data_IF_349441459646
#
_entry.id   IF_349441459646
#
_cell.length_a   1.000
_cell.length_b   1.000
_cell.length_c   1.000
_cell.angle_alpha   90.00
_cell.angle_beta   90.00
_cell.angle_gamma   90.00
#
_symmetry.space_group_name_H-M   'P 1'
#
loop_
_entity.id
_entity.type
_entity.pdbx_description
1 polymer ?
#
# COMPACT_ATOMS: atom_id res chain seq x y z
N UNK A 1 24.50 6.34 -14.79
CA UNK A 1 23.46 8.06 -15.14
C UNK A 1 23.70 8.20 -13.86
N UNK A 2 22.74 9.54 -14.50
CA UNK A 2 22.64 11.16 -13.20
C UNK A 2 21.19 11.07 -12.67
N UNK A 3 20.70 10.77 -11.82
CA UNK A 3 19.41 10.40 -11.44
C UNK A 3 18.47 11.09 -10.35
N UNK A 4 17.36 11.84 -10.66
CA UNK A 4 16.73 12.64 -9.72
C UNK A 4 15.50 11.59 -9.06
N UNK A 5 15.72 11.47 -7.47
CA UNK A 5 14.82 10.26 -6.86
C UNK A 5 13.45 11.06 -6.87
N UNK A 6 12.29 10.61 -6.57
CA UNK A 6 11.46 11.38 -6.05
C UNK A 6 10.59 10.25 -5.42
N UNK A 7 10.19 10.40 -4.18
CA UNK A 7 9.51 9.27 -2.80
C UNK A 7 9.49 9.67 -1.83
N UNK A 8 8.56 9.24 -0.76
CA UNK A 8 8.08 9.96 0.31
C UNK A 8 8.28 8.42 1.52
N UNK A 9 7.61 7.82 1.40
CA UNK A 9 7.62 6.80 2.66
C UNK A 9 8.37 5.48 2.45
N UNK A 10 8.10 4.65 3.19
CA UNK A 10 9.29 3.45 3.44
C UNK A 10 8.95 2.55 2.29
N UNK A 11 8.41 2.13 1.70
CA UNK A 11 8.04 2.22 -0.04
C UNK A 11 9.13 2.27 -0.80
N UNK A 12 9.29 3.40 -0.71
CA UNK A 12 10.10 3.63 -1.92
C UNK A 12 11.97 3.90 -1.19
N UNK A 13 12.00 3.64 -0.20
CA UNK A 13 13.71 3.31 0.53
C UNK A 13 14.52 2.26 -0.28
N UNK A 14 13.63 1.17 -0.37
CA UNK A 14 14.60 0.33 -1.32
C UNK A 14 15.20 0.71 -2.20
N UNK A 15 14.20 1.25 -3.55
CA UNK A 15 14.22 1.55 -4.49
C UNK A 15 15.79 2.68 -4.64
N UNK A 16 15.58 3.51 -3.89
CA UNK A 16 16.82 4.47 -3.46
C UNK A 16 17.99 3.95 -3.64
N UNK A 17 17.88 3.24 -2.19
CA UNK A 17 19.24 2.52 -1.77
C UNK A 17 19.88 1.53 -2.63
N UNK A 18 18.43 0.85 -3.73
CA UNK A 18 19.24 0.09 -4.97
C UNK A 18 19.80 0.98 -5.76
N UNK A 19 19.44 1.81 -6.20
CA UNK A 19 20.18 3.02 -7.39
C UNK A 19 21.33 3.47 -6.95
N UNK A 20 21.64 3.44 -5.45
CA UNK A 20 22.84 3.89 -4.94
C UNK A 20 23.91 2.94 -5.29
N UNK A 21 23.33 1.60 -4.54
CA UNK A 21 23.81 0.43 -4.73
C UNK A 21 24.82 -0.45 -6.17
N UNK A 22 23.73 0.25 -7.05
CA UNK A 22 23.79 -0.28 -8.61
C UNK A 22 25.07 0.84 -9.16
N UNK A 23 25.09 1.78 -8.29
CA UNK A 23 26.18 3.29 -8.96
C UNK A 23 26.02 3.99 -9.57
N UNK A 24 25.03 4.18 -9.43
CA UNK A 24 24.05 5.45 -10.06
C UNK A 24 24.67 6.47 -9.47
N UNK A 25 24.52 8.06 -10.26
CA UNK A 25 24.59 9.07 -9.50
C UNK A 25 23.30 9.81 -9.13
N UNK A 26 22.70 9.46 -7.92
CA UNK A 26 21.58 9.95 -7.33
C UNK A 26 22.15 11.59 -6.71
N UNK A 27 21.81 12.66 -7.79
CA UNK A 27 21.98 13.84 -8.28
C UNK A 27 21.51 14.70 -6.91
N UNK A 28 20.05 14.19 -6.52
CA UNK A 28 19.28 14.81 -5.70
C UNK A 28 18.00 14.00 -4.97
N UNK A 29 17.56 14.11 -4.10
CA UNK A 29 16.00 13.44 -3.46
C UNK A 29 15.21 14.75 -3.24
N UNK A 30 13.88 14.42 -3.77
CA UNK A 30 13.15 15.56 -3.97
C UNK A 30 11.46 14.05 -2.95
N UNK A 31 11.48 14.92 -1.45
CA UNK A 31 10.29 14.31 -0.64
C UNK A 31 9.48 15.18 -0.12
N UNK A 32 8.41 14.96 0.14
CA UNK A 32 7.02 15.73 0.64
C UNK A 32 7.64 16.38 2.05
N UNK A 33 7.32 17.70 2.31
CA UNK A 33 7.74 18.51 3.61
C UNK A 33 7.44 17.66 4.39
N UNK A 34 8.56 18.10 5.98
CA UNK A 34 8.64 16.83 6.98
C UNK A 34 6.92 17.32 8.37
N UNK A 35 6.53 16.57 8.35
CA UNK A 35 4.89 16.25 8.94
C UNK A 35 5.75 16.09 10.85
N UNK A 36 4.42 17.27 11.04
CA UNK A 36 4.58 17.44 12.65
C UNK A 36 3.94 16.08 13.32
N UNK A 37 4.54 16.06 14.26
CA UNK A 37 3.87 15.20 15.28
C UNK A 37 4.28 15.04 16.60
N UNK A 38 3.33 14.29 17.33
CA UNK A 38 2.89 14.18 18.91
C UNK A 38 1.94 15.18 19.01
N UNK A 39 1.30 14.69 20.15
CA UNK A 39 0.33 15.04 21.28
C UNK A 39 -0.18 16.82 21.02
N UNK A 40 1.32 17.46 20.89
CA UNK A 40 1.87 19.11 20.59
C UNK A 40 1.77 19.19 19.39
N UNK A 41 2.17 18.46 18.21
CA UNK A 41 2.41 19.02 17.10
C UNK A 41 3.70 19.81 16.77
N UNK A 42 4.30 20.09 17.90
CA UNK A 42 5.67 20.54 18.20
C UNK A 42 7.41 19.75 17.25
N UNK A 43 7.23 18.30 17.29
CA UNK A 43 8.22 17.90 16.67
C UNK A 43 8.51 17.50 14.87
N UNK A 44 9.13 17.97 14.51
CA UNK A 44 9.24 17.54 12.75
C UNK A 44 9.52 16.29 12.55
N UNK A 45 8.86 14.94 11.88
CA UNK A 45 9.64 14.12 11.52
C UNK A 45 9.62 14.45 10.31
N UNK A 46 10.89 13.66 9.92
CA UNK A 46 11.54 13.72 9.03
C UNK A 46 11.02 12.43 8.21
N UNK A 47 10.91 12.09 6.57
CA UNK A 47 10.55 11.17 6.28
C UNK A 47 11.28 10.48 5.64
N UNK A 48 10.84 9.02 5.84
CA UNK A 48 12.09 7.96 5.52
C UNK A 48 12.78 7.79 4.34
N UNK A 49 12.50 8.55 3.31
CA UNK A 49 13.18 8.64 2.16
C UNK A 49 14.41 9.81 2.30
N UNK A 50 13.64 10.94 3.46
CA UNK A 50 14.47 11.96 3.42
C UNK A 50 15.82 11.53 4.83
N UNK A 51 15.45 10.63 4.99
CA UNK A 51 16.35 9.89 6.63
C UNK A 51 17.48 9.02 5.57
N UNK A 52 16.90 8.41 4.69
CA UNK A 52 18.10 7.59 3.95
C UNK A 52 18.77 8.63 2.99
N UNK A 53 18.21 9.21 2.06
CA UNK A 53 19.31 10.13 1.28
C UNK A 53 20.28 11.03 2.07
N UNK A 54 19.74 11.92 3.25
CA UNK A 54 21.08 12.42 4.37
C UNK A 54 21.96 11.53 4.86
N UNK A 55 21.35 9.72 5.43
CA UNK A 55 22.79 9.17 5.15
C UNK A 55 23.51 8.76 4.23
N UNK A 56 23.38 9.04 2.81
CA UNK A 56 23.99 8.84 2.29
C UNK A 56 24.65 9.90 1.10
N UNK A 57 24.44 11.26 2.31
CA UNK A 57 25.19 11.88 1.78
C UNK A 57 24.25 12.94 0.33
N UNK A 58 23.07 12.64 -0.06
CA UNK A 58 22.42 12.82 -1.14
C UNK A 58 21.55 14.36 -0.71
N UNK A 59 21.13 15.31 -1.83
CA UNK A 59 20.53 16.84 -1.25
C UNK A 59 19.15 16.39 -1.45
N UNK A 60 18.40 17.13 -0.34
CA UNK A 60 17.36 16.92 -0.03
C UNK A 60 16.78 18.15 -0.63
N UNK A 61 15.45 17.95 -1.51
CA UNK A 61 14.52 18.85 -1.49
C UNK A 61 12.84 18.54 -1.21
N UNK A 62 12.09 19.37 -0.61
CA UNK A 62 11.38 19.22 0.04
C UNK A 62 9.82 20.69 -0.65
N UNK A 63 9.86 20.83 -1.92
CA UNK A 63 9.14 21.47 -2.86
C UNK A 63 7.39 21.49 -2.17
N UNK A 64 7.19 22.56 -1.90
CA UNK A 64 5.54 22.40 -0.90
C UNK A 64 4.15 22.69 -2.87
N UNK A 65 5.45 22.98 -3.57
CA UNK A 65 3.93 23.37 -5.02
C UNK A 65 5.03 22.29 -6.14
N UNK A 66 4.15 22.14 -6.93
CA UNK A 66 5.01 21.61 -7.79
C UNK A 66 4.89 22.41 -9.46
N UNK A 67 3.66 22.99 -8.89
CA UNK A 67 3.54 24.03 -10.56
C UNK A 67 3.84 25.44 -10.12
N UNK A 68 4.47 26.21 -9.43
CA UNK A 68 5.14 27.47 -9.48
C UNK A 68 6.16 27.73 -10.14
N UNK A 69 6.70 26.68 -10.67
CA UNK A 69 8.39 27.18 -11.27
C UNK A 69 9.37 26.47 -10.70
N UNK A 70 9.33 27.02 -8.96
CA UNK A 70 10.11 26.67 -8.27
C UNK A 70 10.96 24.83 -8.17
N UNK A 71 10.58 24.14 -8.32
CA UNK A 71 10.71 22.61 -8.28
C UNK A 71 11.02 22.39 -9.56
N UNK A 72 10.64 23.40 -10.64
CA UNK A 72 11.29 22.67 -12.28
C UNK A 72 12.70 23.63 -12.10
N UNK A 73 13.02 24.64 -11.66
CA UNK A 73 14.26 25.37 -11.75
C UNK A 73 15.01 24.27 -10.81
N UNK A 74 15.14 23.75 -9.75
CA UNK A 74 15.44 22.91 -8.95
C UNK A 74 15.91 21.92 -9.46
N UNK A 75 15.29 21.40 -10.59
CA UNK A 75 15.19 20.23 -11.46
C UNK A 75 16.03 20.37 -12.91
N UNK A 76 15.99 21.66 -13.04
CA UNK A 76 16.91 22.14 -14.33
C UNK A 76 18.36 22.45 -13.87
N UNK A 77 18.61 22.81 -12.76
CA UNK A 77 19.92 23.03 -12.03
C UNK A 77 20.70 21.43 -11.71
N UNK A 78 20.06 20.70 -11.19
CA UNK A 78 20.50 19.52 -10.87
C UNK A 78 20.61 18.42 -12.25
N UNK A 79 20.35 18.89 -13.44
CA UNK A 79 20.20 18.27 -14.40
C UNK A 79 20.34 16.59 -14.61
N UNK A 80 19.19 16.33 -14.30
CA UNK A 80 19.20 14.85 -14.07
C UNK A 80 18.96 14.01 -15.55
N UNK A 81 19.16 13.36 -15.76
CA UNK A 81 18.92 13.04 -17.12
C UNK A 81 18.00 11.71 -17.19
N UNK A 82 17.43 11.00 -15.76
CA UNK A 82 15.91 10.05 -15.80
C UNK A 82 15.48 11.43 -14.29
N UNK A 83 14.26 11.26 -14.26
CA UNK A 83 13.74 10.96 -12.65
C UNK A 83 13.05 10.00 -12.20
N UNK A 84 13.37 9.45 -10.96
CA UNK A 84 12.56 8.12 -10.89
C UNK A 84 11.75 8.23 -9.68
N UNK A 85 10.39 8.11 -9.78
CA UNK A 85 9.31 7.91 -8.50
C UNK A 85 8.94 7.13 -8.37
N UNK A 86 8.83 7.00 -6.95
CA UNK A 86 8.44 5.88 -5.92
C UNK A 86 7.27 6.52 -5.17
N UNK A 87 6.15 6.33 -4.59
CA UNK A 87 5.27 6.70 -3.97
C UNK A 87 5.24 8.08 -3.35
N UNK A 88 5.65 9.31 -4.19
CA UNK A 88 6.27 10.45 -3.71
C UNK A 88 4.76 11.04 -3.31
N UNK A 89 3.95 11.01 -3.56
CA UNK A 89 2.44 11.16 -3.60
C UNK A 89 1.96 12.88 -3.76
N UNK A 90 2.69 13.43 -4.98
CA UNK A 90 2.39 14.56 -6.36
C UNK A 90 2.43 14.34 -7.26
N UNK A 91 1.70 14.86 -7.96
CA UNK A 91 1.10 15.06 -9.38
C UNK A 91 2.07 15.62 -9.89
N UNK A 92 2.72 15.37 -10.79
CA UNK A 92 4.35 16.01 -11.87
C UNK A 92 3.43 16.53 -13.02
N UNK A 93 3.72 18.01 -13.21
CA UNK A 93 3.25 19.01 -14.20
C UNK A 93 4.00 18.57 -15.25
N UNK A 94 3.86 18.59 -17.01
CA UNK A 94 3.81 18.32 -17.91
C UNK A 94 5.62 18.82 -18.47
N UNK A 95 5.82 19.69 -17.69
CA UNK A 95 6.74 20.32 -17.88
C UNK A 95 8.36 19.81 -17.09
N UNK A 96 7.92 19.02 -16.09
CA UNK A 96 8.58 18.32 -15.12
C UNK A 96 9.14 17.03 -15.86
N UNK A 97 7.84 16.24 -16.60
CA UNK A 97 7.19 14.83 -17.03
C UNK A 97 8.53 14.73 -18.23
N UNK A 98 8.34 15.78 -18.76
CA UNK A 98 9.82 16.62 -19.88
C UNK A 98 10.37 16.71 -20.24
N UNK A 99 10.61 17.24 -19.06
CA UNK A 99 12.53 18.06 -18.63
C UNK A 99 13.72 17.43 -18.64
N UNK A 100 13.48 15.91 -18.23
CA UNK A 100 14.82 14.64 -18.50
C UNK A 100 14.98 14.21 -19.39
N UNK A 101 16.03 14.65 -20.55
CA UNK A 101 16.05 14.07 -22.06
C UNK A 101 15.92 12.49 -21.84
N UNK A 102 15.99 11.20 -20.44
CA UNK A 102 15.46 10.23 -20.79
C UNK A 102 13.74 9.99 -20.04
N UNK A 103 13.58 10.98 -19.82
CA UNK A 103 12.10 11.48 -19.24
C UNK A 103 11.62 10.65 -17.72
N UNK A 104 10.96 10.27 -17.22
CA UNK A 104 10.28 10.31 -15.71
C UNK A 104 9.82 9.13 -15.83
N UNK A 105 10.16 7.82 -14.67
CA UNK A 105 9.66 6.74 -14.63
C UNK A 105 9.27 6.23 -13.13
N UNK A 106 7.74 5.39 -13.23
CA UNK A 106 7.54 5.36 -11.43
C UNK A 106 7.75 3.86 -10.93
N UNK A 107 7.53 3.91 -10.25
CA UNK A 107 7.50 2.31 -9.44
C UNK A 107 6.27 1.77 -8.60
N UNK A 108 5.20 1.75 -10.17
CA UNK A 108 3.81 1.34 -9.39
C UNK A 108 3.69 0.04 -8.32
N UNK A 109 2.64 -0.10 -7.18
CA UNK A 109 2.91 -1.36 -6.73
C UNK A 109 1.52 -2.36 -7.49
N UNK A 110 1.47 -2.39 -8.12
CA UNK A 110 0.36 -3.63 -9.09
C UNK A 110 1.06 -3.78 -10.31
N UNK A 111 -0.04 -5.00 -11.15
CA UNK A 111 0.54 -5.72 -12.52
C UNK A 111 -0.54 -4.68 -13.33
N UNK A 112 -0.04 -3.26 -13.72
CA UNK A 112 -0.65 -2.22 -14.83
C UNK A 112 -1.16 -3.16 -15.58
N UNK A 113 -2.42 -2.94 -16.67
CA UNK A 113 -3.43 -1.52 -16.44
C UNK A 113 -4.27 -2.30 -15.22
N UNK A 114 -4.09 -3.26 -14.25
CA UNK A 114 -4.87 -3.45 -13.03
C UNK A 114 -4.67 -2.36 -11.80
N UNK A 115 -5.30 -1.69 -11.30
CA UNK A 115 -5.37 -1.22 -10.05
C UNK A 115 -4.14 0.55 -10.08
N UNK A 116 -4.64 1.15 -11.12
CA UNK A 116 -4.34 2.60 -11.71
C UNK A 116 -4.67 3.24 -9.78
N UNK A 117 -3.85 4.24 -9.64
CA UNK A 117 -4.16 4.73 -8.14
C UNK A 117 -3.71 4.61 -7.20
N UNK A 118 -3.98 5.30 -5.87
CA UNK A 118 -3.27 5.61 -4.43
C UNK A 118 -3.15 4.25 -3.89
N UNK A 119 -3.58 3.32 -3.52
CA UNK A 119 -3.90 1.74 -3.05
C UNK A 119 -4.06 0.86 -3.45
N UNK A 120 -3.14 0.13 -4.46
CA UNK A 120 -3.08 -1.00 -5.25
C UNK A 120 -2.76 -2.38 -4.40
N UNK A 121 -1.92 -2.03 -3.59
CA UNK A 121 -1.73 -3.11 -2.94
C UNK A 121 -3.15 -3.72 -1.80
N UNK A 122 -3.54 -2.82 -1.30
CA UNK A 122 -4.69 -2.88 -0.81
C UNK A 122 -6.14 -3.48 -1.18
N UNK A 123 -5.93 -2.78 -2.56
CA UNK A 123 -7.09 -3.40 -3.22
C UNK A 123 -7.17 -4.51 -3.61
N UNK A 124 -6.44 -4.95 -4.32
CA UNK A 124 -5.41 -6.41 -4.86
C UNK A 124 -6.15 -7.55 -3.48
N UNK A 125 -5.58 -7.35 -2.27
CA UNK A 125 -5.70 -7.60 -0.98
C UNK A 125 -7.39 -7.94 -0.66
N UNK A 126 -8.02 -6.64 -0.60
CA UNK A 126 -9.42 -6.52 -0.65
C UNK A 126 -10.68 -7.53 -1.30
N UNK A 127 -10.08 -7.08 -2.76
CA UNK A 127 -10.14 -7.80 -3.61
C UNK A 127 -9.99 -9.64 -3.56
N UNK A 128 -9.68 -9.85 -2.71
CA UNK A 128 -9.39 -11.67 -3.04
C UNK A 128 -8.42 -12.31 -3.68
N UNK A 129 -7.44 -10.98 -4.54
CA UNK A 129 -6.29 -11.22 -5.70
C UNK A 129 -5.32 -12.36 -4.93
N UNK A 130 -4.90 -13.60 -5.63
CA UNK A 130 -3.92 -14.12 -5.32
C UNK A 130 -2.66 -13.80 -5.92
N UNK A 131 -2.81 -12.83 -6.66
CA UNK A 131 -1.33 -12.62 -7.52
C UNK A 131 -1.17 -10.83 -7.29
N UNK A 132 -0.45 -10.70 -7.22
CA UNK A 132 -0.16 -9.26 -6.90
C UNK A 132 1.31 -8.69 -7.81
N UNK A 133 1.72 -7.67 -7.94
CA UNK A 133 3.33 -7.70 -8.36
C UNK A 133 3.60 -6.21 -8.24
N UNK A 134 4.99 -5.36 -9.45
CA UNK A 134 5.46 -4.41 -9.54
C UNK A 134 5.18 -3.85 -11.26
N UNK A 135 4.65 -2.97 -11.47
CA UNK A 135 4.94 -2.13 -13.02
C UNK A 135 6.37 -1.25 -12.82
N UNK A 136 7.41 -1.21 -13.10
CA UNK A 136 8.10 -0.17 -13.78
C UNK A 136 7.26 0.41 -15.24
N UNK A 137 7.13 1.82 -15.03
CA UNK A 137 6.51 2.25 -16.59
C UNK A 137 7.26 4.14 -16.64
N UNK A 138 6.75 4.41 -17.87
CA UNK A 138 6.98 5.93 -17.94
C UNK A 138 5.83 6.41 -17.19
N UNK A 139 6.45 7.69 -17.04
CA UNK A 139 4.95 8.22 -16.11
C UNK A 139 4.65 9.57 -17.77
N UNK A 140 3.42 9.68 -17.46
CA UNK A 140 1.97 10.63 -18.83
C UNK A 140 1.58 11.35 -17.51
N UNK A 141 0.71 12.50 -18.45
CA UNK A 141 -0.22 13.44 -17.77
C UNK A 141 -1.21 12.21 -17.08
N UNK A 142 -1.88 11.52 -17.89
CA UNK A 142 -2.93 10.60 -17.22
C UNK A 142 -1.86 9.72 -16.12
N UNK A 143 -2.88 9.65 -14.96
CA UNK A 143 -2.21 8.90 -14.01
C UNK A 143 -2.54 7.70 -14.20
N UNK A 144 -1.14 7.11 -13.71
CA UNK A 144 -0.66 5.65 -14.22
C UNK A 144 -0.93 5.00 -15.37
N UNK A 145 -0.99 5.57 -16.55
CA UNK A 145 -1.49 5.14 -17.71
C UNK A 145 -0.29 5.15 -18.38
N UNK A 146 1.18 5.52 -18.10
CA UNK A 146 2.14 5.90 -19.20
C UNK A 146 2.43 4.11 -19.24
N UNK A 147 3.46 4.34 -20.90
CA UNK A 147 3.72 2.98 -21.44
C UNK A 147 4.59 1.82 -20.23
N UNK A 148 4.28 0.85 -19.88
CA UNK A 148 4.70 -0.13 -19.67
C UNK A 148 6.75 -0.89 -19.99
N UNK A 149 7.46 -0.91 -19.34
CA UNK A 149 8.79 -0.50 -19.19
C UNK A 149 9.28 -2.29 -18.61
N UNK A 150 9.06 -2.97 -17.63
CA UNK A 150 9.08 -3.67 -16.80
C UNK A 150 7.79 -4.01 -15.92
N UNK A 151 7.56 -5.62 -15.94
CA UNK A 151 6.64 -6.12 -14.34
C UNK A 151 7.47 -7.18 -14.21
N UNK A 152 7.36 -7.70 -13.06
CA UNK A 152 7.11 -8.80 -12.07
C UNK A 152 6.09 -9.31 -10.94
N UNK A 153 5.62 -10.59 -11.23
CA UNK A 153 4.40 -10.83 -10.25
C UNK A 153 5.16 -11.60 -9.21
N UNK A 154 3.92 -11.81 -8.03
CA UNK A 154 4.43 -12.47 -6.95
C UNK A 154 2.78 -12.24 -6.24
N UNK A 155 2.73 -14.08 -6.06
CA UNK A 155 1.75 -14.69 -4.98
C UNK A 155 1.40 -13.49 -3.75
N UNK A 156 0.35 -13.41 -3.59
CA UNK A 156 -0.46 -12.91 -2.20
C UNK A 156 -0.51 -14.24 -1.56
N UNK A 157 -0.31 -14.68 -0.07
CA UNK A 157 -0.35 -15.32 0.82
C UNK A 157 -2.04 -15.19 1.10
N UNK A 158 -2.27 -16.69 1.48
CA UNK A 158 -4.14 -16.95 2.04
C UNK A 158 -3.96 -15.97 3.45
N UNK A 159 -3.21 -15.75 4.02
CA UNK A 159 -3.73 -15.16 5.44
C UNK A 159 -2.52 -13.39 5.16
N UNK A 160 -1.58 -13.18 4.21
CA UNK A 160 -1.15 -11.88 4.37
C UNK A 160 -1.66 -10.82 4.23
N UNK A 161 -1.08 -9.88 5.37
CA UNK A 161 -1.71 -8.44 5.20
C UNK A 161 -1.46 -7.58 3.92
N UNK A 162 -1.93 -6.30 3.68
CA UNK A 162 -1.55 -5.42 2.70
C UNK A 162 -0.36 -4.93 3.18
N UNK A 163 -0.27 -4.79 4.66
CA UNK A 163 1.12 -4.23 5.28
C UNK A 163 2.52 -5.32 5.27
N UNK A 164 2.20 -6.53 4.95
CA UNK A 164 2.94 -7.60 4.93
C UNK A 164 3.96 -7.27 3.01
N UNK A 165 2.73 -7.60 2.65
CA UNK A 165 2.78 -7.45 1.24
C UNK A 165 2.98 -5.88 0.54
N UNK A 166 3.17 -5.05 0.92
CA UNK A 166 4.16 -3.39 0.90
C UNK A 166 5.12 -3.98 0.97
N UNK A 167 5.83 -4.14 2.37
CA UNK A 167 7.22 -4.76 2.34
C UNK A 167 8.11 -5.61 1.41
N UNK A 168 7.51 -6.76 1.19
CA UNK A 168 7.82 -7.44 0.13
C UNK A 168 7.54 -6.98 -1.91
N UNK A 169 6.78 -6.37 -2.40
CA UNK A 169 6.57 -5.62 -3.39
C UNK A 169 7.14 -4.35 -3.24
N UNK A 170 8.22 -3.51 -2.40
CA UNK A 170 8.84 -3.01 -1.61
C UNK A 170 10.14 -3.07 -2.09
N UNK A 171 10.64 -4.24 -2.17
CA UNK A 171 12.10 -4.97 -2.43
C UNK A 171 12.10 -5.05 -3.54
N UNK A 172 10.86 -5.87 -4.08
CA UNK A 172 10.52 -6.68 -6.08
C UNK A 172 10.91 -5.47 -7.01
N UNK A 173 10.17 -4.12 -6.52
CA UNK A 173 10.12 -2.75 -6.97
C UNK A 173 11.76 -2.11 -7.14
N UNK A 174 12.37 -2.67 -5.91
CA UNK A 174 13.57 -1.96 -5.88
C UNK A 174 14.87 -2.83 -7.30
N UNK A 175 14.33 -4.10 -7.16
CA UNK A 175 15.19 -4.87 -7.71
C UNK A 175 15.22 -4.50 -9.26
N UNK A 176 13.72 -4.74 -9.64
CA UNK A 176 13.11 -4.39 -10.90
C UNK A 176 13.49 -2.83 -11.57
N UNK A 177 13.63 -2.03 -10.91
CA UNK A 177 13.87 -1.26 -11.12
C UNK A 177 15.01 -0.72 -11.40
N UNK A 178 16.50 -1.28 -11.28
CA UNK A 178 17.71 -1.31 -10.99
C UNK A 178 17.85 -2.10 -12.65
N UNK A 179 17.33 -3.01 -13.12
CA UNK A 179 17.27 -3.93 -14.49
C UNK A 179 16.32 -2.76 -15.30
N UNK A 180 15.63 -2.57 -15.21
CA UNK A 180 14.92 -1.26 -16.06
C UNK A 180 15.47 0.41 -16.14
N UNK A 181 16.18 0.70 -15.26
CA UNK A 181 17.19 1.06 -15.75
C UNK A 181 18.39 1.44 -16.39
N UNK A 182 19.28 0.21 -15.85
CA UNK A 182 19.81 -0.50 -16.78
C UNK A 182 20.10 -0.78 -18.15
N UNK A 183 18.27 -0.99 -18.67
CA UNK A 183 17.77 -1.07 -19.78
C UNK A 183 17.58 0.37 -20.43
N UNK A 184 17.14 0.70 -20.10
CA UNK A 184 16.88 2.74 -20.43
C UNK A 184 18.30 3.04 -20.66
N UNK A 185 19.43 2.83 -19.53
CA UNK A 185 20.70 3.73 -19.46
C UNK A 185 21.01 3.01 -21.08
N UNK A 186 21.05 1.23 -21.45
CA UNK A 186 21.82 1.24 -22.76
C UNK A 186 20.73 1.30 -23.83
N UNK A 187 19.90 2.40 -23.96
CA UNK A 187 18.75 2.24 -24.88
C UNK A 187 18.09 0.75 -25.02
N UNK A 188 17.76 0.17 -24.19
CA UNK A 188 17.01 -1.23 -24.79
C UNK A 188 15.58 -1.59 -24.21
N UNK A 189 15.57 -0.78 -23.41
CA UNK A 189 14.18 -0.64 -22.76
C UNK A 189 12.80 -0.51 -23.30
N UNK A 190 12.00 -1.70 -23.56
CA UNK A 190 11.00 -1.83 -24.28
C UNK A 190 9.36 -0.95 -23.33
N UNK A 191 8.56 -0.39 -24.89
CA UNK A 191 7.74 0.65 -24.36
C UNK A 191 6.11 0.04 -24.97
N UNK A 192 6.04 -0.63 -23.80
CA UNK A 192 4.25 -1.70 -24.10
C UNK A 192 3.56 -0.45 -23.37
N UNK A 193 2.22 -0.22 -24.61
CA UNK A 193 1.36 0.53 -24.11
C UNK A 193 0.23 -0.39 -23.23
N UNK A 194 -0.48 0.24 -22.46
CA UNK A 194 -1.11 -0.03 -21.55
C UNK A 194 -2.41 -0.43 -22.26
N UNK A 195 -3.31 -2.16 -22.05
CA UNK A 195 -4.50 -2.21 -22.84
C UNK A 195 -5.40 -0.91 -21.71
N UNK A 196 -6.47 -0.55 -22.42
CA UNK A 196 -7.72 0.33 -21.72
C UNK A 196 -8.61 -0.54 -21.42
N UNK A 197 -8.66 -1.76 -21.64
CA UNK A 197 -10.01 -2.01 -21.50
C UNK A 197 -9.82 -3.74 -20.34
N UNK A 198 -8.78 -3.46 -19.65
CA UNK A 198 -8.26 -4.12 -18.60
C UNK A 198 -8.27 -3.28 -17.38
N UNK A 199 -8.57 -1.57 -17.46
CA UNK A 199 -8.10 -0.88 -16.22
C UNK A 199 -8.72 -1.18 -15.57
N UNK A 200 -8.53 -1.34 -14.09
CA UNK A 200 -9.16 -0.92 -12.98
C UNK A 200 -8.63 -0.16 -12.41
N UNK A 201 -9.10 0.65 -11.45
CA UNK A 201 -8.77 1.71 -10.16
C UNK A 201 -8.62 1.41 -9.10
N UNK A 202 -8.15 1.92 -7.94
CA UNK A 202 -8.00 1.65 -6.84
C UNK A 202 -7.55 2.89 -6.21
N UNK A 203 -8.70 3.57 -5.69
CA UNK A 203 -8.59 4.80 -5.24
C UNK A 203 -8.58 4.69 -3.72
N UNK A 204 -7.96 5.80 -2.92
CA UNK A 204 -7.53 6.26 -1.86
C UNK A 204 -8.45 5.07 -1.07
N UNK A 205 -8.32 4.46 0.17
CA UNK A 205 -8.82 4.42 1.21
C UNK A 205 -9.11 5.55 2.52
N UNK A 206 -10.50 4.96 2.68
CA UNK A 206 -11.36 6.02 3.97
C UNK A 206 -11.61 4.74 5.07
N UNK A 207 -12.04 5.68 6.25
CA UNK A 207 -12.92 5.11 7.15
C UNK A 207 -13.91 4.37 7.23
N UNK A 208 -14.63 4.83 5.75
CA UNK A 208 -16.11 4.22 5.18
C UNK A 208 -15.81 2.88 5.20
N UNK A 209 -14.62 2.07 4.63
CA UNK A 209 -14.51 0.77 4.24
C UNK A 209 -14.08 -0.16 5.78
N UNK A 210 -14.16 0.59 7.04
CA UNK A 210 -13.65 -0.27 7.98
C UNK A 210 -15.18 -0.43 8.32
N UNK A 211 -16.07 -0.84 8.40
CA UNK A 211 -17.61 -1.38 8.65
C UNK A 211 -17.60 -2.85 8.06
N UNK A 212 -17.44 -3.85 9.32
CA UNK A 212 -17.97 -4.98 8.60
C UNK A 212 -19.21 -5.54 8.56
N UNK A 213 -19.82 -5.56 7.06
CA UNK A 213 -21.02 -6.04 6.93
C UNK A 213 -21.03 -8.04 6.84
N UNK A 214 -21.71 -8.34 7.59
CA UNK A 214 -21.64 -10.10 7.80
C UNK A 214 -22.57 -10.37 7.23
N UNK A 215 -22.95 -10.09 6.21
CA UNK A 215 -23.80 -10.43 5.06
C UNK A 215 -22.87 -11.14 3.68
N UNK A 216 -21.69 -10.46 3.93
CA UNK A 216 -20.76 -11.10 2.99
C UNK A 216 -20.04 -12.57 3.48
N UNK A 217 -19.69 -13.11 2.43
CA UNK A 217 -18.96 -14.19 2.83
C UNK A 217 -17.86 -14.40 3.66
N UNK A 218 -17.50 -15.12 4.55
CA UNK A 218 -16.03 -14.96 5.29
C UNK A 218 -14.59 -14.89 4.96
N UNK A 219 -14.96 -15.50 3.42
CA UNK A 219 -13.73 -15.48 2.75
C UNK A 219 -13.30 -13.45 2.34
N UNK A 220 -14.73 -13.36 1.77
CA UNK A 220 -14.85 -11.31 1.51
C UNK A 220 -14.32 -10.70 2.80
N UNK A 221 -14.95 -11.16 4.14
CA UNK A 221 -14.80 -9.88 5.07
C UNK A 221 -12.97 -10.67 5.35
N UNK A 222 -12.69 -12.22 5.32
CA UNK A 222 -11.20 -12.03 5.58
C UNK A 222 -9.88 -11.27 5.10
N UNK A 223 -10.63 -11.15 3.46
CA UNK A 223 -9.94 -10.19 2.63
C UNK A 223 -9.88 -8.85 2.83
N UNK A 224 -11.06 -8.19 3.56
CA UNK A 224 -11.08 -7.14 4.09
C UNK A 224 -10.28 -6.72 5.15
N UNK A 225 -10.41 -7.87 6.29
CA UNK A 225 -9.38 -7.87 7.32
C UNK A 225 -7.91 -7.11 7.07
N UNK A 226 -7.61 -8.09 6.26
CA UNK A 226 -5.99 -8.30 5.69
C UNK A 226 -5.88 -7.10 4.83
N UNK A 227 -6.82 -6.46 3.82
CA UNK A 227 -6.65 -5.40 2.92
C UNK A 227 -6.54 -4.29 3.59
N UNK A 228 -7.00 -3.89 5.13
CA UNK A 228 -7.23 -2.58 5.49
C UNK A 228 -6.21 -2.15 6.43
N UNK A 229 -5.29 -3.44 7.05
CA UNK A 229 -4.01 -2.86 7.63
C UNK A 229 -3.00 -2.02 6.66
N UNK A 230 -1.86 -1.17 8.02
CA UNK A 230 -2.77 -0.91 9.60
C UNK A 230 -4.09 -0.01 9.18
N UNK A 231 -3.65 0.47 8.49
CA UNK A 231 -5.53 1.72 8.11
C UNK A 231 -6.24 1.14 7.20
N UNK A 232 -7.41 1.65 7.04
CA UNK A 232 -8.44 2.07 8.84
C UNK A 232 -8.39 1.14 9.62
N UNK A 233 -8.11 -0.16 9.23
CA UNK A 233 -8.74 -1.29 10.17
C UNK A 233 -10.34 -1.84 10.14
N UNK A 234 -10.36 -3.13 9.55
CA UNK A 234 -12.08 -3.19 9.66
C UNK A 234 -12.22 -3.23 11.36
N UNK A 235 -13.76 -2.89 11.25
CA UNK A 235 -14.23 -2.62 12.36
C UNK A 235 -15.65 -3.49 12.80
N UNK A 236 -16.53 -3.72 13.66
CA UNK A 236 -18.02 -4.30 13.84
C UNK A 236 -18.32 -4.06 15.41
N UNK A 237 -19.60 -3.85 15.37
CA UNK A 237 -20.17 -3.52 16.74
C UNK A 237 -20.98 -4.62 16.98
N UNK A 238 -21.44 -5.91 16.16
CA UNK A 238 -22.17 -6.93 16.37
C UNK A 238 -21.60 -8.07 17.59
N UNK A 239 -20.40 -7.68 18.34
CA UNK A 239 -19.74 -8.19 19.43
C UNK A 239 -20.61 -8.27 20.71
N UNK A 240 -20.42 -6.59 20.64
CA UNK A 240 -20.45 -6.20 22.14
C UNK A 240 -22.04 -4.72 22.20
N UNK A 241 -22.11 -4.40 20.97
CA UNK A 241 -22.50 -3.59 20.78
C UNK A 241 -21.79 -1.87 20.75
N UNK A 242 -20.73 -2.15 20.89
CA UNK A 242 -19.58 -1.40 20.80
C UNK A 242 -17.99 -1.53 19.64
N UNK A 243 -17.96 -0.30 19.19
CA UNK A 243 -16.97 -0.76 17.82
C UNK A 243 -15.63 -1.30 18.73
N UNK A 244 -15.59 -2.79 17.68
CA UNK A 244 -14.07 -3.24 18.34
C UNK A 244 -13.44 -3.45 16.52
N UNK A 245 -12.05 -3.10 16.65
CA UNK A 245 -11.82 -3.10 15.57
C UNK A 245 -10.69 -4.66 15.23
N UNK A 246 -10.86 -5.13 14.37
CA UNK A 246 -10.49 -6.53 13.85
C UNK A 246 -9.20 -6.35 13.24
N UNK A 247 -8.16 -7.50 14.00
CA UNK A 247 -7.19 -7.27 13.32
C UNK A 247 -6.42 -8.61 12.39
N UNK A 248 -6.95 -9.75 12.98
CA UNK A 248 -6.90 -11.23 12.60
C UNK A 248 -8.22 -12.22 12.34
N UNK A 249 -8.16 -12.59 11.11
CA UNK A 249 -9.68 -13.57 11.40
C UNK A 249 -8.98 -14.69 10.53
N UNK A 250 -9.80 -16.32 10.84
CA UNK A 250 -9.53 -17.09 9.89
C UNK A 250 -10.85 -17.99 9.19
N UNK A 251 -10.56 -18.10 8.08
CA UNK A 251 -11.70 -18.64 7.41
C UNK A 251 -11.84 -20.52 8.19
N UNK A 252 -13.25 -20.66 8.87
CA UNK A 252 -12.98 -21.86 9.80
C UNK A 252 -13.66 -23.09 8.88
N UNK A 253 -13.47 -22.53 7.71
CA UNK A 253 -14.31 -23.82 6.32
C UNK A 253 -15.61 -24.44 6.88
N UNK A 254 -16.12 -23.83 7.98
CA UNK A 254 -17.64 -24.22 8.86
C UNK A 254 -18.92 -23.64 7.89
N UNK A 255 -19.92 -24.48 8.13
CA UNK A 255 -21.13 -24.16 7.58
C UNK A 255 -22.48 -23.66 8.49
N UNK A 256 -23.30 -22.78 8.71
CA UNK A 256 -24.13 -22.65 9.63
C UNK A 256 -25.63 -21.93 8.52
N UNK A 257 -26.62 -22.51 9.23
CA UNK A 257 -27.84 -21.62 8.89
C UNK A 257 -28.16 -20.17 9.89
N UNK A 258 -27.23 -20.01 10.73
CA UNK A 258 -27.54 -18.64 11.71
C UNK A 258 -27.71 -18.03 11.09
N UNK A 259 -28.34 -16.49 11.36
CA UNK A 259 -28.34 -15.36 10.75
C UNK A 259 -26.85 -14.32 10.62
N UNK A 260 -26.05 -14.02 9.60
CA UNK A 260 -25.48 -12.91 9.48
C UNK A 260 -25.22 -12.28 10.56
N UNK A 261 -23.82 -12.06 11.28
CA UNK A 261 -23.37 -11.33 12.05
C UNK A 261 -23.60 -12.02 13.73
N UNK A 262 -24.45 -13.24 13.91
CA UNK A 262 -24.70 -14.06 15.04
C UNK A 262 -23.25 -14.91 15.26
N UNK A 263 -22.98 -14.56 17.09
CA UNK A 263 -21.67 -15.42 16.94
C UNK A 263 -22.25 -16.59 17.81
N UNK A 264 -21.33 -17.66 16.94
CA UNK A 264 -21.57 -18.93 16.96
C UNK A 264 -20.84 -19.71 18.48
N UNK A 265 -19.41 -19.54 18.46
CA UNK A 265 -18.48 -19.62 19.74
C UNK A 265 -17.63 -18.40 20.02
N UNK A 266 -17.46 -18.48 21.15
CA UNK A 266 -16.34 -17.77 21.50
C UNK A 266 -15.72 -18.30 23.09
N UNK A 267 -14.25 -18.23 22.95
CA UNK A 267 -13.57 -19.38 23.51
C UNK A 267 -12.11 -19.02 23.48
N UNK A 268 -11.12 -20.38 23.28
CA UNK A 268 -9.57 -20.54 23.23
C UNK A 268 -9.55 -20.26 21.86
N UNK A 269 -10.00 -20.70 20.96
CA UNK A 269 -9.85 -20.54 19.31
C UNK A 269 -9.73 -18.85 19.37
N UNK A 270 -10.80 -18.41 19.41
CA UNK A 270 -11.36 -17.03 19.16
C UNK A 270 -12.52 -16.53 19.04
N UNK A 271 -13.52 -15.97 18.74
CA UNK A 271 -14.94 -15.88 17.92
C UNK A 271 -15.48 -16.21 16.62
N UNK A 272 -15.99 -17.46 16.82
CA UNK A 272 -16.62 -17.40 15.50
C UNK A 272 -17.98 -16.95 15.15
N UNK A 273 -18.11 -16.24 14.01
CA UNK A 273 -19.34 -15.23 13.56
C UNK A 273 -19.64 -15.89 12.17
N UNK A 274 -21.14 -15.60 11.94
CA UNK A 274 -21.83 -16.01 11.18
C UNK A 274 -21.61 -15.44 9.91
N UNK A 275 -21.45 -15.69 8.60
CA UNK A 275 -21.40 -14.69 7.40
C UNK A 275 -22.21 -15.01 6.94
N UNK A 276 -21.81 -14.46 5.60
CA UNK A 276 -23.42 -14.41 4.05
C UNK A 276 -22.62 -16.01 3.99
N UNK A 277 -23.94 -16.05 2.78
CA UNK A 277 -23.84 -17.49 2.12
C UNK A 277 -23.79 -18.90 3.21
N UNK A 278 -23.98 -18.92 4.68
CA UNK A 278 -23.42 -19.88 5.58
C UNK A 278 -22.34 -19.91 6.10
N UNK A 279 -21.11 -19.32 5.51
CA UNK A 279 -20.04 -19.08 5.78
C UNK A 279 -19.69 -18.75 7.20
N UNK A 280 -18.55 -19.08 7.86
CA UNK A 280 -18.19 -18.82 9.15
C UNK A 280 -16.41 -18.05 9.11
N UNK A 281 -16.69 -17.06 10.02
CA UNK A 281 -15.14 -16.57 10.16
C UNK A 281 -14.93 -16.16 11.60
N UNK A 282 -13.49 -16.27 12.03
CA UNK A 282 -13.15 -16.61 13.23
C UNK A 282 -12.29 -15.61 13.31
N UNK A 283 -12.89 -14.71 14.38
CA UNK A 283 -11.27 -13.38 14.97
C UNK A 283 -10.96 -13.79 15.95
N UNK A 284 -9.66 -13.94 15.67
CA UNK A 284 -8.17 -14.39 16.62
C UNK A 284 -7.64 -12.97 16.88
N UNK A 285 -7.55 -11.58 17.15
CA UNK A 285 -7.07 -10.43 17.29
C UNK A 285 -7.87 -9.22 17.23
N UNK A 286 -8.22 -8.72 18.14
CA UNK A 286 -9.02 -7.58 17.91
C UNK A 286 -8.75 -6.46 18.77
N UNK A 287 -9.04 -5.01 19.22
CA UNK A 287 -8.72 -3.93 19.73
C UNK A 287 -10.29 -3.31 20.33
N UNK A 288 -10.62 -3.79 21.43
CA UNK A 288 -11.92 -2.73 22.15
C UNK A 288 -11.44 -1.24 22.16
N UNK A 289 -12.61 -0.34 22.30
CA UNK A 289 -12.48 0.86 23.07
C UNK A 289 -11.43 1.29 24.18
N UNK A 290 -10.48 2.23 23.99
CA UNK A 290 -9.26 2.13 24.90
C UNK A 290 -8.53 1.07 25.18
N UNK A 291 -8.45 0.05 24.73
CA UNK A 291 -7.76 -1.04 25.22
C UNK A 291 -6.08 -1.04 23.89
N UNK A 292 -5.44 -2.16 24.43
CA UNK A 292 -4.43 -2.73 23.53
C UNK A 292 -5.07 -3.68 22.34
N UNK A 293 -4.66 -3.98 21.23
CA UNK A 293 -4.28 -4.95 20.40
C UNK A 293 -4.16 -6.39 21.54
N UNK A 294 -4.99 -7.38 21.13
CA UNK A 294 -4.57 -8.35 21.89
C UNK A 294 -5.59 -9.71 20.82
N UNK A 295 -5.07 -10.84 21.71
CA UNK A 295 -5.95 -12.07 21.12
C UNK A 295 -7.15 -12.06 21.63
N UNK A 296 -7.88 -12.30 20.89
CA UNK A 296 -9.54 -12.67 21.27
C UNK A 296 -9.92 -13.48 22.51
N UNK A 297 -8.86 -14.40 22.67
CA UNK A 297 -9.16 -15.74 23.67
C UNK A 297 -8.47 -14.58 25.13
N UNK A 298 -8.15 -13.27 24.70
CA UNK A 298 -7.35 -12.95 26.06
C UNK A 298 -8.52 -11.92 26.50
N UNK A 299 -9.28 -11.35 25.34
CA UNK A 299 -10.16 -10.47 25.77
C UNK A 299 -11.58 -11.16 26.16
N UNK A 300 -11.93 -12.37 25.89
CA UNK A 300 -12.65 -13.02 26.61
C UNK A 300 -12.58 -13.38 28.05
N UNK A 301 -11.58 -13.70 28.53
CA UNK A 301 -11.56 -13.59 30.05
C UNK A 301 -11.89 -12.86 30.56
N UNK A 302 -12.60 -11.92 30.52
CA UNK A 302 -12.88 -10.82 31.32
C UNK A 302 -14.00 -10.18 30.49
N UNK A 303 -14.07 -10.08 29.47
CA UNK A 303 -15.68 -9.53 28.69
C UNK A 303 -16.24 -10.94 27.74
N UNK A 304 -16.89 -11.57 28.46
CA UNK A 304 -17.80 -12.91 28.25
C UNK A 304 -18.56 -12.12 27.33
N UNK A 305 -18.93 -12.94 25.71
CA UNK A 305 -19.70 -12.47 24.65
C UNK A 305 -20.75 -13.46 24.76
N UNK A 306 -21.74 -13.19 24.33
CA UNK A 306 -23.94 -14.16 24.39
C UNK A 306 -23.33 -15.24 22.91
N UNK A 307 -23.23 -16.09 23.06
CA UNK A 307 -23.36 -16.97 22.10
C UNK A 307 -24.67 -17.47 22.27
N UNK A 308 -25.47 -17.50 20.64
CA UNK A 308 -26.77 -17.74 20.54
C UNK A 308 -26.74 -19.20 20.24
N UNK A 309 -27.18 -19.86 20.98
CA UNK A 309 -27.84 -21.71 20.93
C UNK A 309 -28.24 -21.71 19.16
N UNK A 310 -27.45 -22.47 18.46
CA UNK A 310 -28.17 -23.31 17.53
C UNK A 310 -29.22 -23.60 18.03
N UNK A 311 -30.71 -23.38 17.49
CA UNK A 311 -31.63 -24.37 17.85
C UNK A 311 -32.00 -24.76 16.62
#
# INVERSE_FOLDING_TARGET
MRILFMGTPEFAVPSLEALVAAGHEVCGVFSQPDKPVGRHQNKLQPTPVKECALAHNIPVFQPVKMRDGTALAQIQTLAPELIVVAAYGRILPDDILTCPPKGCINVHSSLLPKYRGAAPINWAVINGDTVSGVTIMHMATELDAGDIIAQESTEIGANETAEELYRRLSILGADLLVQAVSAIEAGLAQRTPQNSEEVTLAPMLGKELSPMDWSRTAHALHCQVRGLLPWPVASTDKLTGETIKVYRTEETGGKTHAQPGTVLAAGKQGIDVACGEGTVLRITELQAPGKKRMKAADYLRGHPIAVQSQE
#
